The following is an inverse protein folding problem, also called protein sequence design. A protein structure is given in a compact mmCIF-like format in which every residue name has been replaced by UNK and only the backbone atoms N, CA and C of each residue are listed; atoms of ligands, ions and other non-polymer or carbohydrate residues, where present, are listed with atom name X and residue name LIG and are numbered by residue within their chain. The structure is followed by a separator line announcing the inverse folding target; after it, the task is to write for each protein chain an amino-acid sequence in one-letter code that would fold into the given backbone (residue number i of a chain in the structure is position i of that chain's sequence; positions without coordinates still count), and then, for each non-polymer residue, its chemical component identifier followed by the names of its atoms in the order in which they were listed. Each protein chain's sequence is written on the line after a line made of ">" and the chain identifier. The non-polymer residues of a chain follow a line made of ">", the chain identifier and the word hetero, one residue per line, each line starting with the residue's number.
data_IF_877786859975
#
_entry.id   IF_877786859975
#
_cell.length_a   1.000
_cell.length_b   1.000
_cell.length_c   1.000
_cell.angle_alpha   90.00
_cell.angle_beta   90.00
_cell.angle_gamma   90.00
#
_symmetry.space_group_name_H-M   'P 1'
#
loop_
_entity.id
_entity.type
_entity.pdbx_description
1 polymer ?
#
# COMPACT_ATOMS: atom_id res chain seq x y z
N UNK A 1 15.00 -15.88 15.47
CA UNK A 1 14.03 -17.43 15.32
C UNK A 1 12.69 -17.00 15.91
N UNK A 2 11.45 -16.26 16.75
CA UNK A 2 10.45 -16.20 16.92
C UNK A 2 9.58 -16.43 15.51
N UNK A 3 10.25 -15.77 14.38
CA UNK A 3 9.46 -15.12 13.13
C UNK A 3 9.93 -16.69 12.24
N UNK A 4 10.70 -17.34 11.86
CA UNK A 4 10.53 -18.77 11.63
C UNK A 4 9.18 -20.27 11.82
N UNK A 5 8.89 -20.29 12.91
CA UNK A 5 7.92 -20.88 13.59
C UNK A 5 6.56 -19.72 13.76
N UNK A 6 6.59 -18.60 13.13
CA UNK A 6 5.32 -17.92 13.58
C UNK A 6 4.45 -17.35 12.62
N UNK A 7 3.58 -17.84 11.87
CA UNK A 7 2.71 -17.28 10.60
C UNK A 7 2.01 -16.18 11.20
N UNK A 8 1.67 -15.99 12.40
CA UNK A 8 1.43 -14.64 12.48
C UNK A 8 2.12 -13.49 12.23
N UNK A 9 3.14 -13.63 12.72
CA UNK A 9 4.32 -12.45 12.87
C UNK A 9 5.18 -13.16 11.25
N UNK A 10 4.81 -13.81 10.68
CA UNK A 10 5.35 -13.51 8.77
C UNK A 10 4.12 -12.81 8.35
N UNK A 11 3.36 -12.99 8.50
CA UNK A 11 2.11 -12.44 7.84
C UNK A 11 2.16 -11.26 7.56
N UNK A 12 2.21 -10.34 9.28
CA UNK A 12 2.76 -8.85 9.60
C UNK A 12 3.78 -8.35 9.12
N UNK A 13 4.99 -9.11 8.58
CA UNK A 13 6.21 -8.70 7.80
C UNK A 13 5.47 -8.64 6.56
N UNK A 14 5.30 -9.89 6.04
CA UNK A 14 4.58 -10.03 4.72
C UNK A 14 4.01 -8.14 3.89
N UNK A 15 2.82 -8.35 4.94
CA UNK A 15 2.36 -6.61 4.92
C UNK A 15 3.12 -5.33 4.75
N UNK A 16 3.61 -5.36 6.15
CA UNK A 16 4.84 -4.43 5.84
C UNK A 16 5.78 -3.82 5.39
N UNK A 17 6.70 -5.16 4.54
CA UNK A 17 7.24 -5.17 3.26
C UNK A 17 6.57 -4.75 2.40
N UNK A 18 5.00 -4.69 1.97
CA UNK A 18 4.64 -3.95 0.76
C UNK A 18 4.37 -2.80 0.79
N UNK A 19 3.81 -1.84 1.76
CA UNK A 19 3.63 -0.17 2.64
C UNK A 19 4.71 0.23 2.27
N UNK A 20 5.95 -0.08 2.94
CA UNK A 20 7.39 0.47 3.40
C UNK A 20 8.63 -0.25 3.90
N UNK A 21 8.56 -1.47 3.36
CA UNK A 21 9.81 -2.65 3.88
C UNK A 21 9.93 -3.03 4.91
N UNK A 22 11.28 -3.46 5.18
CA UNK A 22 11.47 -4.44 6.31
C UNK A 22 13.48 -4.50 6.15
N UNK A 23 13.59 -4.06 7.61
CA UNK A 23 15.16 -4.42 7.54
C UNK A 23 15.51 -5.69 7.24
N UNK A 24 16.81 -5.69 6.26
CA UNK A 24 17.55 -6.97 6.13
C UNK A 24 17.62 -7.83 7.04
N UNK A 25 17.28 -7.82 7.97
CA UNK A 25 17.58 -9.02 9.39
C UNK A 25 15.77 -9.58 9.14
N UNK A 26 15.05 -8.94 9.20
CA UNK A 26 13.58 -9.37 9.27
C UNK A 26 13.27 -10.32 7.52
N UNK A 27 14.51 -9.41 7.05
CA UNK A 27 13.72 -10.01 4.81
C UNK A 27 14.40 -11.42 5.09
N UNK A 28 15.36 -11.90 5.71
CA UNK A 28 16.61 -12.85 5.88
C UNK A 28 15.26 -13.93 6.90
N UNK A 29 15.01 -13.46 8.11
CA UNK A 29 13.72 -14.64 8.56
C UNK A 29 12.45 -14.68 8.08
N UNK A 30 12.08 -13.75 7.17
CA UNK A 30 10.78 -14.04 6.12
C UNK A 30 11.13 -14.75 5.25
N UNK A 31 12.17 -15.19 4.85
CA UNK A 31 12.66 -15.87 3.20
C UNK A 31 12.84 -17.08 3.78
N UNK A 32 13.41 -17.69 5.19
CA UNK A 32 13.20 -18.59 5.68
C UNK A 32 11.69 -19.37 6.19
N UNK A 33 11.08 -18.54 6.61
CA UNK A 33 9.51 -19.25 6.86
C UNK A 33 8.89 -18.86 5.67
N UNK A 34 9.46 -18.43 4.68
CA UNK A 34 8.52 -18.81 3.15
C UNK A 34 9.11 -20.23 2.59
N UNK A 35 10.08 -20.86 2.73
CA UNK A 35 10.98 -21.67 2.27
C UNK A 35 9.97 -22.87 2.87
N UNK A 36 9.77 -23.04 4.34
CA UNK A 36 9.57 -24.21 5.16
C UNK A 36 7.58 -24.00 5.14
N UNK A 37 6.90 -22.76 5.12
CA UNK A 37 5.55 -23.07 4.94
C UNK A 37 4.98 -22.32 3.92
N UNK A 38 4.61 -23.28 3.07
CA UNK A 38 3.78 -22.83 1.97
C UNK A 38 2.48 -22.18 2.12
N UNK A 39 1.77 -22.47 3.27
CA UNK A 39 0.55 -21.38 3.10
C UNK A 39 0.84 -19.83 3.20
N UNK A 40 2.14 -19.40 4.22
CA UNK A 40 2.54 -17.55 4.14
C UNK A 40 3.35 -17.78 2.77
N UNK A 41 3.51 -18.64 1.45
CA UNK A 41 3.92 -18.55 0.40
C UNK A 41 3.09 -17.96 -0.44
N UNK A 42 1.60 -18.67 -0.19
CA UNK A 42 0.49 -18.60 -0.86
C UNK A 42 -0.49 -16.99 -0.72
N UNK A 43 -0.10 -17.06 0.57
CA UNK A 43 -0.93 -16.01 1.68
C UNK A 43 0.15 -14.47 0.50
N UNK A 44 1.58 -14.60 0.99
CA UNK A 44 2.44 -13.62 0.04
C UNK A 44 1.59 -13.06 -1.03
N UNK A 45 1.68 -13.97 -1.92
CA UNK A 45 1.03 -13.95 -3.49
C UNK A 45 -0.38 -13.60 -3.70
N UNK A 46 -0.99 -13.85 -2.83
CA UNK A 46 -2.18 -13.25 -2.65
C UNK A 46 -2.24 -11.79 -2.02
N UNK A 47 -1.50 -11.53 -1.32
CA UNK A 47 -1.35 -10.28 -0.87
C UNK A 47 -0.90 -9.15 -2.15
N UNK A 48 0.00 -9.47 -2.54
CA UNK A 48 0.70 -9.04 -3.32
C UNK A 48 -0.08 -8.70 -5.27
N UNK A 49 -1.02 -9.74 -4.94
CA UNK A 49 -2.55 -9.51 -6.35
C UNK A 49 -3.45 -8.58 -5.81
N UNK A 50 -3.79 -8.76 -4.42
CA UNK A 50 -4.86 -7.48 -4.05
C UNK A 50 -4.28 -6.55 -4.49
N UNK A 51 -2.92 -5.91 -3.93
CA UNK A 51 -2.28 -4.71 -3.62
C UNK A 51 -2.17 -4.21 -4.99
N UNK A 52 -1.61 -5.10 -5.94
CA UNK A 52 -1.75 -4.56 -7.45
C UNK A 52 -3.13 -4.36 -8.26
N UNK A 53 -3.50 -5.41 -8.16
CA UNK A 53 -5.72 -5.39 -8.41
C UNK A 53 -6.19 -3.70 -7.39
N UNK A 54 -5.91 -3.65 -6.43
CA UNK A 54 -6.57 -2.16 -5.85
C UNK A 54 -5.77 -0.74 -6.15
N UNK A 55 -4.33 -0.58 -6.65
CA UNK A 55 -3.45 0.16 -7.36
C UNK A 55 -3.94 0.54 -8.65
N UNK A 56 -4.30 -0.68 -9.94
CA UNK A 56 -5.11 -0.68 -10.87
C UNK A 56 -6.36 0.14 -10.63
N UNK A 57 -7.43 -0.30 -9.83
CA UNK A 57 -8.90 0.19 -9.93
C UNK A 57 -8.77 1.46 -9.43
N UNK A 58 -7.41 2.39 -8.66
CA UNK A 58 -7.47 3.62 -8.58
C UNK A 58 -6.46 4.24 -9.73
N UNK A 59 -6.01 3.46 -10.52
CA UNK A 59 -5.52 3.97 -11.58
C UNK A 59 -6.58 4.09 -13.38
N UNK A 60 -7.49 2.92 -12.96
CA UNK A 60 -8.56 3.16 -13.98
C UNK A 60 -9.79 4.22 -13.51
N UNK A 61 -9.80 4.37 -11.86
CA UNK A 61 -10.32 6.10 -11.80
C UNK A 61 -9.39 7.00 -11.74
N UNK A 62 -8.91 7.43 -12.78
CA UNK A 62 -8.90 8.35 -13.40
C UNK A 62 -9.89 9.58 -13.83
N UNK A 63 -10.72 9.59 -12.37
CA UNK A 63 -11.52 10.77 -12.04
C UNK A 63 -10.28 11.72 -12.45
N UNK A 64 -10.23 12.45 -13.50
CA UNK A 64 -9.71 14.00 -13.65
C UNK A 64 -10.82 14.89 -13.11
N UNK A 65 -10.36 15.54 -11.95
CA UNK A 65 -11.73 16.95 -11.34
C UNK A 65 -12.03 17.23 -12.59
N UNK A 66 -13.55 17.06 -12.53
CA UNK A 66 -14.34 17.57 -13.33
C UNK A 66 -13.66 19.07 -13.59
N UNK A 67 -13.76 19.27 -15.12
CA UNK A 67 -13.52 20.81 -15.05
C UNK A 67 -14.62 22.31 -14.42
N UNK A 68 -15.20 21.74 -14.50
CA UNK A 68 -16.55 22.73 -13.39
C UNK A 68 -16.11 22.50 -12.05
N UNK A 69 -15.86 21.47 -11.41
CA UNK A 69 -15.40 21.95 -10.23
C UNK A 69 -13.82 21.85 -9.81
N UNK A 70 -13.08 21.65 -10.68
CA UNK A 70 -12.36 23.03 -10.88
C UNK A 70 -12.27 24.31 -10.34
N UNK A 71 -12.58 24.65 -11.21
CA UNK A 71 -12.94 25.90 -11.63
C UNK A 71 -13.84 26.85 -10.57
N UNK A 72 -14.51 25.71 -9.77
CA UNK A 72 -15.83 26.19 -8.59
C UNK A 72 -14.54 26.17 -7.43
N UNK A 73 -13.51 25.48 -7.54
CA UNK A 73 -12.76 25.69 -6.55
C UNK A 73 -11.21 26.43 -6.76
N UNK A 74 -11.01 26.97 -8.12
CA UNK A 74 -10.15 27.82 -8.51
C UNK A 74 -10.85 29.82 -8.24
N UNK A 75 -12.15 29.62 -8.35
CA UNK A 75 -13.01 30.44 -7.57
C UNK A 75 -13.03 31.03 -6.38
N UNK A 76 -13.18 29.87 -5.53
CA UNK A 76 -13.09 29.67 -3.94
C UNK A 76 -11.86 30.60 -3.32
N UNK A 77 -10.12 29.83 -4.20
CA UNK A 77 -9.29 30.45 -3.73
C UNK A 77 -8.77 31.84 -4.06
N UNK A 78 -9.29 32.14 -5.09
CA UNK A 78 -8.95 33.73 -5.42
C UNK A 78 -9.86 34.35 -4.58
N UNK A 79 -11.31 34.17 -4.13
CA UNK A 79 -11.65 35.00 -3.14
C UNK A 79 -11.61 35.16 -1.71
N UNK A 80 -10.69 34.10 -1.43
CA UNK A 80 -10.04 33.77 0.06
C UNK A 80 -8.35 34.39 -0.34
N UNK A 81 -7.82 34.80 -1.10
CA UNK A 81 -6.80 35.67 -1.22
C UNK A 81 -6.84 36.91 -1.50
N UNK A 82 -7.65 37.52 -1.72
CA UNK A 82 -8.75 38.74 -1.56
C UNK A 82 -8.79 39.50 -0.42
N UNK A 83 -9.86 38.26 0.34
CA UNK A 83 -10.02 38.49 1.98
C UNK A 83 -8.59 39.09 2.76
N UNK A 84 -7.45 38.16 2.38
CA UNK A 84 -6.44 38.03 3.03
C UNK A 84 -5.76 39.77 2.57
N UNK A 85 -5.67 40.41 1.70
CA UNK A 85 -5.38 41.38 1.03
C UNK A 85 -6.12 43.01 1.98
#
# INVERSE_FOLDING_TARGET
>A
MKIISNCKRATFLIEKKQIGGITMRYEMALQLHLACCSLCRVYEQQSIMIDQLVHELQFMQTKQLDDDLKKEMQKLITVSLEKIK
#
